data_IF_796227520317
#
_entry.id   IF_796227520317
#
_cell.length_a   1.000
_cell.length_b   1.000
_cell.length_c   1.000
_cell.angle_alpha   90.00
_cell.angle_beta   90.00
_cell.angle_gamma   90.00
#
_symmetry.space_group_name_H-M   'P 1'
#
loop_
_entity.id
_entity.type
_entity.pdbx_description
1 polymer ?
#
# COMPACT_ATOMS: atom_id res chain seq x y z
N UNK A 1 7.07 16.39 -3.23
CA UNK A 1 6.29 15.21 -2.93
C UNK A 1 6.77 13.76 -3.97
N UNK A 2 6.49 13.08 -2.34
CA UNK A 2 7.59 11.84 -3.02
C UNK A 2 6.47 10.79 -4.04
N UNK A 3 6.74 10.67 -5.09
CA UNK A 3 5.68 9.85 -6.07
C UNK A 3 4.88 8.78 -5.66
N UNK A 4 5.61 7.80 -4.81
CA UNK A 4 5.66 6.80 -4.25
C UNK A 4 4.33 6.50 -3.09
N UNK A 5 4.70 8.25 -2.55
CA UNK A 5 3.28 8.40 -1.31
C UNK A 5 1.97 8.24 -1.82
N UNK A 6 2.31 9.18 -2.99
CA UNK A 6 0.97 9.38 -4.18
C UNK A 6 0.13 8.36 -4.69
N UNK A 7 1.14 7.34 -4.62
CA UNK A 7 0.49 6.09 -5.45
C UNK A 7 -0.01 5.38 -4.42
N UNK A 8 0.77 4.99 -3.00
CA UNK A 8 0.20 4.55 -1.99
C UNK A 8 -1.28 5.16 -1.20
N UNK A 9 -1.19 6.52 -1.43
CA UNK A 9 -2.36 7.07 -1.12
C UNK A 9 -3.15 7.28 -1.93
N UNK A 10 -3.66 7.17 -3.02
CA UNK A 10 -4.53 6.63 -3.96
C UNK A 10 -5.40 5.13 -3.73
N UNK A 11 -4.16 4.08 -3.42
CA UNK A 11 -4.46 3.08 -3.16
C UNK A 11 -5.57 2.90 -1.68
N UNK A 12 -5.12 3.70 -0.83
CA UNK A 12 -5.59 3.70 0.43
C UNK A 12 -7.24 4.53 0.63
N UNK A 13 -7.07 5.20 -0.12
CA UNK A 13 -8.21 6.64 -0.05
C UNK A 13 -9.40 5.44 -1.06
N UNK A 14 -8.81 4.21 -2.67
CA UNK A 14 -10.02 3.64 -3.05
C UNK A 14 -10.78 2.73 -1.48
N UNK A 15 -9.60 2.13 -1.28
CA UNK A 15 -9.96 1.37 -0.14
C UNK A 15 -10.60 1.82 1.33
N UNK A 16 -10.88 2.73 1.38
CA UNK A 16 -11.51 3.35 2.78
C UNK A 16 -12.80 3.52 1.88
N UNK A 17 -13.19 3.60 0.92
CA UNK A 17 -14.26 3.63 -0.08
C UNK A 17 -15.17 2.31 0.10
N UNK A 18 -14.14 1.44 -0.21
CA UNK A 18 -14.57 0.29 -0.52
C UNK A 18 -15.07 -0.70 0.67
N UNK A 19 -13.95 -1.00 1.45
CA UNK A 19 -13.81 -1.29 2.90
C UNK A 19 -14.63 -0.55 3.68
N UNK A 20 -16.05 -0.61 4.09
CA UNK A 20 -17.15 -0.23 5.16
C UNK A 20 -16.04 -0.65 6.27
N UNK A 21 -16.00 0.85 7.21
CA UNK A 21 -14.79 1.30 8.12
C UNK A 21 -14.65 0.61 9.11
N UNK A 22 -14.77 -0.77 9.27
CA UNK A 22 -14.56 -1.93 10.48
C UNK A 22 -12.78 -2.70 9.69
N UNK A 23 -12.05 -2.16 8.84
CA UNK A 23 -10.80 -2.35 8.24
C UNK A 23 -9.76 -1.43 8.84
N UNK A 24 -8.78 -1.53 9.36
CA UNK A 24 -7.50 -0.99 9.93
C UNK A 24 -6.63 -0.92 8.18
N UNK A 25 -6.22 0.42 7.61
CA UNK A 25 -5.53 0.40 6.62
C UNK A 25 -4.54 0.46 7.36
N UNK A 26 -3.58 -0.50 6.65
CA UNK A 26 -1.70 0.34 6.80
C UNK A 26 -0.93 0.74 5.74
N UNK A 27 -0.36 1.72 5.93
CA UNK A 27 0.59 2.53 4.67
C UNK A 27 2.15 1.99 4.75
N UNK A 28 1.93 0.66 4.34
CA UNK A 28 3.51 0.08 4.49
C UNK A 28 3.43 -1.52 4.88
N UNK A 29 4.41 -2.04 5.04
CA UNK A 29 4.14 -3.59 5.72
C UNK A 29 4.55 -3.57 6.73
N UNK A 30 3.47 -3.70 7.88
CA UNK A 30 3.60 -3.72 9.33
C UNK A 30 4.54 -4.78 9.56
N UNK A 31 5.74 -4.73 10.40
CA UNK A 31 6.41 -5.66 10.85
C UNK A 31 5.59 -6.83 12.25
N UNK A 32 4.36 -6.22 12.72
CA UNK A 32 3.54 -6.89 13.40
C UNK A 32 2.35 -5.88 13.69
N UNK A 33 0.94 -7.26 13.73
CA UNK A 33 0.11 -6.80 13.53
C UNK A 33 -1.22 -7.24 14.74
N UNK A 34 -1.57 -6.26 15.82
CA UNK A 34 -2.50 -6.99 16.95
C UNK A 34 -3.41 -7.59 16.67
N UNK A 35 -3.99 -9.00 17.00
CA UNK A 35 -5.63 -8.94 17.07
C UNK A 35 -6.85 -8.13 16.96
N UNK A 36 -6.74 -7.06 17.43
CA UNK A 36 -7.97 -5.74 17.47
C UNK A 36 -7.70 -5.14 16.46
N UNK A 37 -6.34 -4.88 15.68
CA UNK A 37 -6.32 -4.19 14.49
C UNK A 37 -6.93 -4.91 13.45
N UNK A 38 -7.28 -6.66 13.76
CA UNK A 38 -7.98 -7.05 12.69
C UNK A 38 -9.90 -7.18 12.69
N UNK A 39 -10.36 -6.93 11.15
CA UNK A 39 -9.39 -7.08 10.12
C UNK A 39 -8.32 -6.08 9.69
N UNK A 40 -7.45 -6.24 9.14
CA UNK A 40 -6.48 -5.17 8.51
C UNK A 40 -6.27 -5.34 7.10
N UNK A 41 -5.60 -4.44 6.57
CA UNK A 41 -5.24 -4.49 4.95
C UNK A 41 -3.95 -3.30 4.47
N UNK A 42 -2.91 -3.74 4.61
CA UNK A 42 -1.34 -3.63 4.59
C UNK A 42 -1.59 -3.31 2.58
N UNK A 43 -1.12 -1.71 2.55
CA UNK A 43 -0.12 -1.03 0.79
C UNK A 43 1.01 -1.18 1.46
N UNK A 44 1.71 -1.63 0.60
CA UNK A 44 2.94 -1.32 0.18
C UNK A 44 3.41 -1.47 -1.38
N UNK A 45 5.05 -0.87 -1.66
CA UNK A 45 5.78 -0.77 -3.05
C UNK A 45 6.14 -1.88 -2.60
N UNK A 46 6.42 -3.25 -2.81
CA UNK A 46 7.47 -3.59 -3.78
C UNK A 46 8.50 -3.18 -4.73
N UNK A 47 9.72 -3.10 -4.75
CA UNK A 47 10.43 -3.50 -5.99
C UNK A 47 10.57 -2.17 -7.02
N UNK A 48 10.68 -1.15 -6.23
CA UNK A 48 10.66 0.20 -6.91
C UNK A 48 12.30 0.79 -7.45
N UNK A 49 12.36 0.46 -8.50
CA UNK A 49 13.81 0.39 -9.08
C UNK A 49 13.51 1.83 -10.50
N UNK A 50 14.40 2.84 -9.97
CA UNK A 50 14.68 4.28 -10.90
C UNK A 50 15.52 3.49 -12.36
N UNK A 51 14.30 3.52 -13.11
CA UNK A 51 14.30 2.57 -14.54
C UNK A 51 15.69 3.87 -15.63
N UNK A 52 15.64 4.95 -15.17
CA UNK A 52 16.48 5.75 -16.00
C UNK A 52 16.50 5.69 -17.59
N UNK A 53 15.12 5.55 -17.64
CA UNK A 53 15.30 5.60 -19.32
C UNK A 53 14.70 6.52 -19.78
N UNK A 54 14.25 7.78 -19.47
CA UNK A 54 13.98 9.48 -20.02
C UNK A 54 14.98 10.01 -19.17
N UNK A 55 16.09 10.84 -19.90
CA UNK A 55 17.19 11.58 -19.18
C UNK A 55 16.87 12.88 -18.78
N UNK A 56 15.16 13.04 -18.60
CA UNK A 56 14.92 14.53 -18.01
C UNK A 56 13.51 14.53 -17.17
N UNK A 57 13.00 13.06 -17.32
CA UNK A 57 11.93 13.20 -15.98
C UNK A 57 12.15 11.98 -15.23
N UNK A 58 11.51 12.27 -13.94
CA UNK A 58 11.99 11.39 -13.09
C UNK A 58 10.91 9.92 -12.88
N UNK A 59 11.34 9.47 -14.19
CA UNK A 59 11.16 8.23 -14.75
C UNK A 59 11.17 7.22 -13.11
N UNK A 60 9.78 6.31 -12.39
CA UNK A 60 9.89 5.58 -11.36
C UNK A 60 8.83 4.35 -11.80
N UNK A 61 9.02 3.48 -11.99
CA UNK A 61 8.42 2.07 -12.36
C UNK A 61 8.50 1.54 -10.55
N UNK A 62 7.37 1.39 -9.93
CA UNK A 62 7.28 0.14 -9.04
C UNK A 62 6.43 -0.87 -10.22
N UNK A 63 6.83 -2.35 -9.84
CA UNK A 63 6.56 -3.32 -10.71
C UNK A 63 5.43 -4.06 -9.67
N UNK A 64 5.50 -3.79 -8.27
CA UNK A 64 4.66 -4.95 -7.82
C UNK A 64 3.91 -3.78 -6.47
N UNK A 65 2.32 -3.72 -7.23
CA UNK A 65 1.47 -3.29 -5.81
C UNK A 65 1.35 -4.55 -4.95
N UNK A 66 1.24 -4.85 -3.82
CA UNK A 66 0.76 -5.82 -2.60
C UNK A 66 -0.26 -5.40 -2.13
N UNK A 67 -1.20 -6.36 -1.89
CA UNK A 67 -2.25 -6.16 -0.38
C UNK A 67 -2.65 -7.40 0.34
N UNK A 68 -1.77 -7.33 1.83
CA UNK A 68 -2.50 -8.39 2.61
C UNK A 68 -3.24 -7.94 3.50
N UNK A 69 -4.25 -8.93 3.53
CA UNK A 69 -5.70 -9.02 4.09
C UNK A 69 -5.21 -9.94 5.18
N UNK A 70 -5.33 -9.52 6.53
CA UNK A 70 -5.20 -10.32 7.68
C UNK A 70 -6.50 -10.35 7.97
N UNK A 71 -7.39 -11.61 8.14
CA UNK A 71 -8.68 -11.54 8.66
C UNK A 71 -8.91 -12.27 10.15
N UNK A 72 -9.61 -12.13 11.06
CA UNK A 72 -9.86 -13.01 12.44
C UNK A 72 -10.90 -13.98 11.76
N UNK A 73 -10.44 -15.28 11.63
CA UNK A 73 -11.21 -16.65 10.90
C UNK A 73 -10.39 -17.08 11.22
N UNK A 74 -10.83 -17.52 12.60
CA UNK A 74 -10.95 -19.05 13.37
C UNK A 74 -9.24 -19.90 13.53
#
# INVERSE_FOLDING_TARGET
MNRHTQIRQAVLASLKGECGGNVVLFDGLPAFIDAQELPAVAVWLSDAQYTGKMTDEDDWQAVRLRSYCATTAC
#
